data_IF_792412231883
#
_entry.id   IF_792412231883
#
_cell.length_a   1.000
_cell.length_b   1.000
_cell.length_c   1.000
_cell.angle_alpha   90.00
_cell.angle_beta   90.00
_cell.angle_gamma   90.00
#
_symmetry.space_group_name_H-M   'P 1'
#
loop_
_entity.id
_entity.type
_entity.pdbx_description
1 polymer ?
#
# COMPACT_ATOMS: atom_id res chain seq x y z
N UNK A 1 -17.35 -5.84 2.98
CA UNK A 1 -15.97 -6.64 3.53
C UNK A 1 -16.24 -5.78 5.03
N UNK A 2 -15.84 -5.88 6.16
CA UNK A 2 -15.58 -5.48 7.46
C UNK A 2 -14.13 -4.85 7.03
N UNK A 3 -14.08 -4.02 7.97
CA UNK A 3 -12.26 -3.78 8.13
C UNK A 3 -10.98 -4.74 8.20
N UNK A 4 -11.97 -5.84 9.48
CA UNK A 4 -11.04 -6.86 9.61
C UNK A 4 -10.68 -7.46 8.73
N UNK A 5 -11.77 -7.97 8.00
CA UNK A 5 -11.48 -8.63 6.15
C UNK A 5 -10.28 -8.20 5.02
N UNK A 6 -10.97 -6.66 5.49
CA UNK A 6 -9.86 -5.98 4.29
C UNK A 6 -8.28 -6.47 4.72
N UNK A 7 -7.86 -6.17 5.93
CA UNK A 7 -6.78 -6.58 6.64
C UNK A 7 -5.64 -7.48 6.47
N UNK A 8 -6.34 -8.71 6.14
CA UNK A 8 -6.52 -10.21 6.72
C UNK A 8 -6.71 -10.30 4.72
N UNK A 9 -6.88 -9.89 3.78
CA UNK A 9 -7.40 -10.20 2.69
C UNK A 9 -5.43 -9.19 2.08
N UNK A 10 -5.76 -8.03 2.61
CA UNK A 10 -4.28 -7.58 2.20
C UNK A 10 -2.94 -7.90 2.62
N UNK A 11 -2.81 -8.46 4.24
CA UNK A 11 -1.36 -9.04 4.37
C UNK A 11 -1.25 -10.33 3.71
N UNK A 12 -2.58 -10.82 3.41
CA UNK A 12 -2.23 -12.49 3.11
C UNK A 12 -1.93 -11.90 1.01
N UNK A 13 -1.99 -11.10 0.66
CA UNK A 13 -2.63 -11.02 -0.73
C UNK A 13 -1.56 -9.96 -1.18
N UNK A 14 -0.47 -8.99 -0.40
CA UNK A 14 0.15 -7.82 -0.69
C UNK A 14 1.46 -8.41 -1.44
N UNK A 15 2.21 -7.47 -2.54
CA UNK A 15 3.09 -8.40 -3.39
C UNK A 15 4.48 -7.23 -2.70
N UNK A 16 4.20 -6.73 -1.25
CA UNK A 16 5.01 -5.41 -0.84
C UNK A 16 6.90 -5.97 -0.64
N UNK A 17 7.09 -6.98 -0.32
CA UNK A 17 8.26 -8.10 -0.15
C UNK A 17 8.76 -8.07 -1.52
N UNK A 18 8.42 -7.65 -2.23
CA UNK A 18 8.74 -7.91 -3.70
C UNK A 18 9.43 -7.20 -4.23
N UNK A 19 8.87 -5.59 -4.03
CA UNK A 19 8.67 -4.31 -4.28
C UNK A 19 10.11 -3.84 -4.72
N UNK A 20 10.70 -2.92 -5.48
CA UNK A 20 11.83 -2.38 -5.56
C UNK A 20 12.45 -1.46 -4.71
N UNK A 21 11.18 -0.60 -3.84
CA UNK A 21 11.28 0.00 -2.79
C UNK A 21 11.65 -0.54 -1.81
N UNK A 22 11.26 -2.02 -1.61
CA UNK A 22 11.24 -2.76 -0.25
C UNK A 22 12.25 -2.75 0.62
N UNK A 23 11.98 -2.31 1.88
CA UNK A 23 13.29 -2.57 2.82
C UNK A 23 12.66 -3.56 3.57
N UNK A 24 13.93 -4.81 3.74
CA UNK A 24 13.52 -6.09 4.70
C UNK A 24 13.58 -4.84 6.37
N UNK A 25 12.53 -4.66 6.99
CA UNK A 25 12.38 -4.34 8.26
C UNK A 25 11.27 -5.41 9.31
N UNK A 26 10.46 -5.11 10.46
CA UNK A 26 9.48 -5.58 11.02
C UNK A 26 8.28 -5.20 10.32
N UNK A 27 7.83 -4.45 9.51
CA UNK A 27 7.39 -4.60 8.37
C UNK A 27 6.21 -5.73 8.00
N UNK A 28 5.13 -5.64 7.62
CA UNK A 28 4.27 -6.77 6.82
C UNK A 28 4.45 -6.41 5.57
N UNK A 29 4.11 -5.08 5.46
CA UNK A 29 3.55 -4.51 4.09
C UNK A 29 2.15 -3.96 4.23
N UNK A 30 1.30 -3.90 2.71
CA UNK A 30 -0.14 -3.82 3.20
C UNK A 30 -0.22 -2.60 2.88
N UNK A 31 0.49 -1.34 2.74
CA UNK A 31 0.71 0.10 2.99
C UNK A 31 -0.19 0.94 1.96
N UNK A 32 -0.91 0.08 1.46
CA UNK A 32 -1.85 0.82 0.30
C UNK A 32 -3.28 0.61 1.37
N UNK A 33 -3.52 -0.30 2.21
CA UNK A 33 -4.31 -0.08 3.92
C UNK A 33 -3.31 0.83 4.78
N UNK A 34 -2.63 0.14 5.04
CA UNK A 34 -2.36 0.33 6.86
C UNK A 34 -1.09 1.62 6.78
N UNK A 35 -1.53 2.66 5.63
CA UNK A 35 -0.20 4.13 5.63
C UNK A 35 1.05 3.88 5.53
N UNK A 36 1.52 4.90 5.29
CA UNK A 36 3.33 4.87 5.10
C UNK A 36 3.83 3.83 6.30
N UNK A 37 5.20 3.32 5.23
CA UNK A 37 6.12 3.10 6.31
C UNK A 37 7.03 3.89 7.30
N UNK A 38 7.56 3.39 8.46
CA UNK A 38 8.53 3.96 8.90
C UNK A 38 10.09 3.18 8.48
N UNK A 39 10.25 2.55 7.42
CA UNK A 39 11.38 2.22 7.01
C UNK A 39 11.34 2.85 5.41
N UNK A 40 10.93 2.67 5.13
CA UNK A 40 10.58 3.21 3.33
C UNK A 40 10.68 4.46 3.09
N UNK A 41 11.40 5.48 2.74
CA UNK A 41 11.80 6.63 2.36
C UNK A 41 11.84 6.89 0.65
N UNK A 42 12.42 6.18 -0.03
CA UNK A 42 13.20 6.30 -1.44
C UNK A 42 12.13 5.59 -2.11
N UNK A 43 11.85 5.91 -3.26
CA UNK A 43 11.14 5.76 -4.20
C UNK A 43 12.05 4.97 -5.33
N UNK A 44 12.26 3.59 -4.97
CA UNK A 44 13.35 2.57 -6.15
C UNK A 44 12.55 1.80 -7.28
N UNK A 45 11.45 2.00 -7.14
CA UNK A 45 10.21 1.50 -7.99
C UNK A 45 9.04 0.78 -7.30
N UNK A 46 7.85 0.95 -7.98
CA UNK A 46 6.90 0.56 -7.73
C UNK A 46 6.02 -0.88 -8.98
N UNK A 47 5.54 -1.70 -7.63
CA UNK A 47 4.94 -2.65 -8.35
C UNK A 47 3.36 -2.93 -7.77
N UNK A 48 2.62 -1.76 -6.87
CA UNK A 48 1.78 -1.66 -6.53
C UNK A 48 0.80 -1.94 -8.02
N UNK A 49 0.56 -1.34 -8.79
CA UNK A 49 -0.47 -1.01 -9.98
C UNK A 49 -0.49 -2.98 -10.65
N UNK A 50 0.13 -3.28 -10.38
CA UNK A 50 0.20 -4.83 -10.55
C UNK A 50 -0.30 -5.82 -9.72
N UNK A 51 -0.45 -5.52 -8.64
CA UNK A 51 -0.66 -5.97 -7.01
C UNK A 51 -2.08 -6.28 -7.36
N UNK A 52 -2.73 -7.66 -6.93
CA UNK A 52 -3.86 -8.03 -6.77
C UNK A 52 -4.56 -7.42 -5.99
N UNK A 53 -4.34 -6.81 -4.98
CA UNK A 53 -4.78 -5.87 -3.65
C UNK A 53 -5.37 -4.67 -4.60
N UNK A 54 -4.27 -4.23 -5.06
CA UNK A 54 -4.81 -2.80 -5.79
C UNK A 54 -6.18 -2.92 -6.43
N UNK A 55 -5.96 -4.28 -7.72
CA UNK A 55 -7.09 -4.82 -8.38
C UNK A 55 -8.40 -4.57 -7.76
N UNK A 56 -8.73 -5.79 -6.61
CA UNK A 56 -9.73 -5.95 -5.87
C UNK A 56 -10.23 -5.12 -5.04
N UNK A 57 -9.32 -4.04 -4.91
CA UNK A 57 -9.86 -3.23 -4.14
C UNK A 57 -10.07 -1.45 -4.85
N UNK A 58 -9.62 -1.60 -5.71
CA UNK A 58 -10.19 -0.83 -6.81
C UNK A 58 -8.88 0.71 -6.86
N UNK A 59 -8.14 0.58 -6.57
CA UNK A 59 -7.16 1.63 -5.62
C UNK A 59 -6.51 1.98 -7.77
N UNK A 60 -6.24 3.13 -7.34
CA UNK A 60 -5.48 4.14 -8.42
C UNK A 60 -4.03 4.70 -8.44
N UNK A 61 -3.65 4.57 -7.08
CA UNK A 61 -2.45 5.57 -6.72
C UNK A 61 -1.23 3.79 -6.57
N UNK A 62 -0.22 4.38 -6.62
CA UNK A 62 0.99 3.80 -6.27
C UNK A 62 1.84 4.61 -5.02
N UNK A 63 3.01 3.63 -4.62
CA UNK A 63 4.01 4.07 -3.31
C UNK A 63 3.63 4.68 -1.87
N UNK A 64 2.37 3.27 -1.77
CA UNK A 64 1.78 3.95 -0.72
C UNK A 64 2.47 4.03 0.75
N UNK A 65 3.38 3.38 0.76
CA UNK A 65 4.63 3.07 1.67
C UNK A 65 5.30 4.58 1.78
N UNK A 66 5.41 5.26 1.31
CA UNK A 66 6.08 6.71 0.86
C UNK A 66 5.02 7.64 0.77
N UNK A 67 3.64 7.68 0.45
CA UNK A 67 2.96 8.78 -0.08
C UNK A 67 1.80 8.75 0.85
N UNK A 68 1.22 7.59 1.76
CA UNK A 68 0.19 7.22 2.40
C UNK A 68 -0.69 6.56 1.94
N UNK A 69 -1.93 5.71 2.67
CA UNK A 69 -2.82 5.00 2.46
C UNK A 69 -3.57 5.48 0.94
N UNK A 70 -4.07 4.31 1.11
CA UNK A 70 -5.40 4.56 -0.34
C UNK A 70 -6.24 5.51 0.00
N UNK A 71 -6.69 5.55 1.57
CA UNK A 71 -7.66 6.77 2.32
C UNK A 71 -6.77 8.26 1.97
N UNK A 72 -5.69 8.09 2.63
CA UNK A 72 -5.03 9.44 3.07
C UNK A 72 -5.11 10.33 1.36
N UNK A 73 -4.71 9.06 0.49
CA UNK A 73 -4.73 10.04 -1.06
C UNK A 73 -6.16 10.58 -1.35
N UNK A 74 -6.98 9.53 -1.42
CA UNK A 74 -8.30 10.19 -1.90
C UNK A 74 -8.85 11.34 -1.24
N UNK A 75 -8.42 11.56 0.22
CA UNK A 75 -9.05 12.27 1.21
C UNK A 75 -8.07 13.81 0.64
N UNK A 76 -6.40 13.89 0.21
CA UNK A 76 -5.94 14.77 -0.05
C UNK A 76 -6.70 14.99 -1.49
N UNK A 77 -7.19 14.40 -2.17
CA UNK A 77 -7.20 14.59 -3.49
C UNK A 77 -8.52 15.26 -3.93
N UNK A 78 -9.41 15.01 -2.60
CA UNK A 78 -11.00 16.07 -2.08
C UNK A 78 -10.61 17.01 -2.28
N UNK A 79 -9.35 17.57 -1.49
CA UNK A 79 -9.18 19.22 -0.90
C UNK A 79 -8.37 19.97 -2.33
N UNK A 80 -8.12 19.20 -3.14
CA UNK A 80 -7.46 20.50 -4.02
C UNK A 80 -8.41 20.78 -5.17
#
# INVERSE_FOLDING_TARGET
MTEEQKKEYVFANCICGKCPSWVECDEKGGFCLVGKSQCIKEKKGCICPECPVTAKMGLKWGYYCVAGSAKSLMEAEATG
#
